data_IF_050256511214
#
_entry.id   IF_050256511214
#
_cell.length_a   1.000
_cell.length_b   1.000
_cell.length_c   1.000
_cell.angle_alpha   90.00
_cell.angle_beta   90.00
_cell.angle_gamma   90.00
#
_symmetry.space_group_name_H-M   'P 1'
#
loop_
_entity.id
_entity.type
_entity.pdbx_description
1 polymer ?
#
# COMPACT_ATOMS: atom_id res chain seq x y z
N UNK A 1 14.51 0.18 18.80
CA UNK A 1 13.76 0.91 18.50
C UNK A 1 12.69 0.80 19.24
N UNK A 2 12.25 1.64 19.70
CA UNK A 2 10.96 1.69 20.54
C UNK A 2 9.58 1.40 19.66
N UNK A 3 8.34 0.59 19.94
CA UNK A 3 7.31 0.64 19.70
C UNK A 3 6.28 0.79 20.60
N UNK A 4 4.61 0.97 20.23
CA UNK A 4 3.60 0.77 21.01
C UNK A 4 2.56 -0.07 19.94
N UNK A 5 1.63 -0.81 20.40
CA UNK A 5 0.24 -0.96 19.60
C UNK A 5 -0.70 0.15 19.57
N UNK A 6 -1.52 0.30 18.78
CA UNK A 6 -2.70 1.23 18.40
C UNK A 6 -3.79 0.42 19.39
N UNK A 7 -4.80 0.54 19.85
CA UNK A 7 -6.06 0.31 20.65
C UNK A 7 -7.19 -1.13 19.49
N UNK A 8 -6.51 -0.97 18.64
CA UNK A 8 -6.82 -2.33 17.47
C UNK A 8 -6.11 -3.42 17.73
N UNK A 9 -5.07 -3.27 18.46
CA UNK A 9 -4.36 -4.37 18.91
C UNK A 9 -3.11 -4.87 17.38
N UNK A 10 -3.21 -4.15 16.59
CA UNK A 10 -2.13 -4.86 15.10
C UNK A 10 -1.35 -3.57 14.85
N UNK A 11 -1.89 -2.26 14.72
CA UNK A 11 -0.95 -1.42 13.78
C UNK A 11 0.08 -0.75 14.97
N UNK A 12 1.52 -0.85 14.58
CA UNK A 12 2.01 -0.14 14.95
C UNK A 12 2.98 0.72 15.02
N UNK A 13 3.03 1.76 16.50
CA UNK A 13 3.10 3.45 16.50
C UNK A 13 4.84 2.81 16.71
N UNK A 14 5.79 2.87 15.67
CA UNK A 14 7.31 3.03 15.99
C UNK A 14 8.03 4.37 16.58
N UNK A 15 8.75 4.27 17.33
CA UNK A 15 8.97 5.76 17.92
C UNK A 15 10.88 5.65 17.59
N UNK A 16 11.15 6.46 16.08
CA UNK A 16 12.36 7.09 15.91
C UNK A 16 12.45 8.12 15.06
N UNK A 17 13.55 8.40 15.10
CA UNK A 17 14.10 9.49 14.02
C UNK A 17 14.29 9.12 12.48
N UNK A 18 13.64 8.54 11.61
CA UNK A 18 14.15 8.56 10.39
C UNK A 18 15.56 9.09 9.75
N UNK A 19 15.78 10.19 10.34
CA UNK A 19 17.21 10.54 10.01
C UNK A 19 18.59 10.12 10.34
N UNK A 20 18.46 9.59 11.48
CA UNK A 20 19.29 9.10 12.46
C UNK A 20 19.17 7.36 12.71
N UNK A 21 18.37 6.67 11.95
CA UNK A 21 18.05 5.46 11.89
C UNK A 21 19.39 4.71 11.27
N UNK A 22 19.22 3.34 11.86
CA UNK A 22 20.39 2.83 11.71
C UNK A 22 19.91 1.34 10.86
N UNK A 23 20.60 0.60 10.05
CA UNK A 23 20.01 -0.87 9.01
C UNK A 23 19.61 -1.79 10.18
N UNK A 24 20.13 -1.60 11.22
CA UNK A 24 19.14 -2.67 12.53
C UNK A 24 17.66 -2.11 12.98
N UNK A 25 17.65 -0.57 12.60
CA UNK A 25 16.44 -0.47 12.86
C UNK A 25 15.24 -0.75 11.78
N UNK A 26 15.95 -0.35 10.42
CA UNK A 26 14.95 -0.55 9.24
C UNK A 26 14.59 -2.27 9.12
N UNK A 27 15.30 -3.28 9.45
CA UNK A 27 15.90 -4.64 9.86
C UNK A 27 14.05 -5.18 10.80
N UNK A 28 14.47 -4.72 12.03
CA UNK A 28 13.62 -4.52 12.73
C UNK A 28 12.22 -3.76 12.62
N UNK A 29 12.29 -2.82 11.82
CA UNK A 29 10.46 -2.33 11.03
C UNK A 29 10.40 -3.28 10.25
N UNK A 30 10.81 -3.74 9.35
CA UNK A 30 10.71 -4.66 8.44
C UNK A 30 10.30 -5.75 9.22
N UNK A 31 10.30 -6.26 9.85
CA UNK A 31 9.87 -7.81 10.95
C UNK A 31 8.29 -7.11 11.53
N UNK A 32 8.52 -5.94 12.00
CA UNK A 32 6.98 -5.38 12.09
C UNK A 32 6.06 -5.42 11.25
N UNK A 33 6.40 -4.94 9.99
CA UNK A 33 5.82 -4.37 8.72
C UNK A 33 4.95 -5.46 8.68
N UNK A 34 6.00 -6.65 8.12
CA UNK A 34 5.49 -8.28 7.88
C UNK A 34 4.88 -8.98 8.80
N UNK A 35 4.91 -8.36 10.24
CA UNK A 35 3.50 -8.91 10.78
C UNK A 35 2.50 -7.83 11.22
N UNK A 36 2.50 -6.92 11.17
CA UNK A 36 1.46 -6.33 12.11
C UNK A 36 0.87 -5.45 10.79
N UNK A 37 1.36 -5.68 9.22
CA UNK A 37 0.81 -4.54 7.41
C UNK A 37 1.04 -3.50 8.01
N UNK A 38 0.99 -2.54 8.92
CA UNK A 38 0.75 -1.16 9.17
C UNK A 38 1.81 -0.95 10.07
N UNK A 39 2.65 0.46 9.79
CA UNK A 39 3.60 1.09 11.08
C UNK A 39 3.31 2.24 11.01
N UNK A 40 3.00 3.18 11.57
CA UNK A 40 3.41 4.69 11.64
C UNK A 40 4.62 5.31 12.25
N UNK A 41 4.92 5.92 11.96
CA UNK A 41 6.18 6.92 12.94
C UNK A 41 5.43 8.22 12.36
N UNK A 42 5.51 9.19 13.76
CA UNK A 42 5.10 10.33 13.75
C UNK A 42 6.00 11.00 14.10
N UNK A 43 5.38 12.40 13.58
CA UNK A 43 6.67 13.73 13.73
C UNK A 43 7.78 13.74 13.29
N UNK A 44 7.70 13.17 12.02
CA UNK A 44 8.92 13.20 11.16
C UNK A 44 9.00 14.96 10.36
N UNK A 45 10.31 15.22 10.12
CA UNK A 45 10.78 16.44 9.37
C UNK A 45 11.75 15.64 8.52
N UNK A 46 11.91 15.34 7.07
CA UNK A 46 12.59 14.68 6.45
C UNK A 46 12.74 15.69 5.00
N UNK A 47 13.96 15.92 4.59
CA UNK A 47 14.59 16.16 3.34
C UNK A 47 14.60 15.07 2.56
N UNK A 48 14.43 15.78 1.05
CA UNK A 48 14.19 14.50 0.36
C UNK A 48 15.65 13.30 0.65
N UNK A 49 16.90 14.03 0.50
CA UNK A 49 18.19 12.98 0.84
C UNK A 49 18.04 12.18 2.10
N UNK A 50 17.11 12.88 3.11
CA UNK A 50 16.94 11.49 4.25
C UNK A 50 15.45 10.78 4.38
N UNK A 51 14.58 10.97 2.99
CA UNK A 51 13.73 9.94 2.45
C UNK A 51 14.54 8.84 1.53
N UNK A 52 15.41 9.54 0.89
CA UNK A 52 16.14 8.90 -0.26
C UNK A 52 17.49 7.86 0.48
N UNK A 53 17.80 7.97 1.70
CA UNK A 53 18.80 8.02 2.69
C UNK A 53 17.81 6.62 3.37
N UNK A 54 16.63 6.64 4.03
CA UNK A 54 16.19 6.13 4.45
C UNK A 54 15.42 4.40 3.52
N UNK A 55 15.04 5.26 2.17
CA UNK A 55 14.50 3.96 1.18
C UNK A 55 15.33 3.25 1.04
N UNK A 56 16.55 3.51 0.73
CA UNK A 56 17.99 2.52 0.46
C UNK A 56 18.62 1.56 1.66
N UNK A 57 17.94 1.56 2.16
CA UNK A 57 18.19 0.75 3.75
C UNK A 57 17.07 -0.13 3.02
N UNK A 58 15.84 -0.56 3.28
CA UNK A 58 15.08 -1.22 2.09
C UNK A 58 15.70 -2.19 1.05
N UNK A 59 15.34 -2.97 0.77
CA UNK A 59 15.79 -3.91 -0.52
C UNK A 59 14.63 -2.85 -1.84
N UNK A 60 15.35 -3.03 -2.99
CA UNK A 60 14.98 -2.43 -4.22
C UNK A 60 14.06 -1.48 -4.79
N UNK A 61 14.32 0.03 -4.08
CA UNK A 61 13.82 0.93 -3.93
C UNK A 61 13.99 1.31 -5.08
N UNK A 62 12.58 1.59 -5.62
CA UNK A 62 11.93 1.56 -7.50
C UNK A 62 11.13 2.79 -7.95
N UNK A 63 11.31 3.02 -8.54
CA UNK A 63 10.18 3.59 -9.59
C UNK A 63 9.10 3.17 -9.83
N UNK A 64 7.52 3.61 -9.78
CA UNK A 64 6.56 3.50 -10.29
C UNK A 64 6.39 2.94 -11.58
N UNK A 65 6.62 3.81 -12.07
CA UNK A 65 6.94 4.07 -13.41
C UNK A 65 8.67 3.78 -14.11
N UNK A 66 8.49 3.20 -15.41
CA UNK A 66 9.61 3.20 -16.04
C UNK A 66 9.89 4.55 -16.42
N UNK A 67 11.11 4.63 -16.74
CA UNK A 67 11.94 5.78 -17.06
C UNK A 67 11.41 6.71 -18.25
N UNK A 68 11.01 5.55 -19.49
CA UNK A 68 10.50 6.15 -21.16
C UNK A 68 8.87 6.30 -20.97
N UNK A 69 8.23 6.06 -19.61
CA UNK A 69 7.03 6.29 -19.47
C UNK A 69 6.68 7.55 -19.31
N UNK A 70 5.56 8.59 -19.76
CA UNK A 70 5.31 10.04 -19.54
C UNK A 70 4.71 10.35 -18.46
N UNK A 71 4.02 9.74 -17.88
CA UNK A 71 4.19 9.61 -15.86
C UNK A 71 5.08 9.83 -15.13
N UNK A 72 6.11 9.39 -15.50
CA UNK A 72 8.00 9.68 -14.81
C UNK A 72 7.95 10.91 -14.44
N UNK A 73 8.48 11.58 -15.63
CA UNK A 73 8.37 12.85 -15.74
C UNK A 73 7.44 13.89 -14.77
N UNK A 74 6.10 13.66 -15.00
CA UNK A 74 4.77 14.25 -14.67
C UNK A 74 4.47 14.04 -12.74
N UNK A 75 5.26 12.83 -12.01
CA UNK A 75 5.03 12.59 -11.16
C UNK A 75 6.04 12.47 -10.13
N UNK A 76 7.47 12.60 -10.73
CA UNK A 76 8.53 12.28 -9.54
C UNK A 76 9.22 13.60 -9.15
N UNK A 77 9.12 13.42 -7.78
CA UNK A 77 9.62 14.71 -7.34
C UNK A 77 10.66 15.66 -8.15
N UNK A 78 12.27 15.26 -7.44
CA UNK A 78 12.77 15.79 -7.96
C UNK A 78 13.68 15.12 -8.62
N UNK A 79 13.87 15.30 -10.13
CA UNK A 79 15.09 14.30 -10.67
C UNK A 79 16.50 15.14 -10.66
N UNK A 80 16.67 15.92 -10.21
CA UNK A 80 18.27 16.24 -9.93
C UNK A 80 18.68 15.52 -8.88
N UNK A 81 17.99 15.00 -7.32
CA UNK A 81 18.08 14.64 -6.55
C UNK A 81 17.95 13.18 -6.69
N UNK A 82 16.68 12.94 -6.83
CA UNK A 82 16.33 11.59 -7.31
C UNK A 82 16.01 11.31 -9.01
N UNK A 83 17.32 10.74 -9.32
CA UNK A 83 17.74 10.45 -11.03
C UNK A 83 16.93 9.30 -11.18
N UNK A 84 16.17 8.63 -10.32
CA UNK A 84 15.49 7.16 -10.52
C UNK A 84 14.34 7.44 -10.44
N UNK A 85 13.73 8.50 -9.89
CA UNK A 85 12.26 9.07 -9.70
C UNK A 85 11.59 8.13 -9.16
N UNK A 86 12.18 7.20 -7.33
CA UNK A 86 11.95 6.70 -6.48
C UNK A 86 10.74 6.87 -5.42
N UNK A 87 10.45 8.77 -5.98
CA UNK A 87 9.56 9.36 -4.62
C UNK A 87 9.04 10.34 -5.60
N UNK A 88 7.87 9.84 -5.37
CA UNK A 88 6.41 10.40 -6.20
C UNK A 88 5.89 11.33 -5.43
N UNK A 89 4.95 12.44 -6.00
CA UNK A 89 4.27 13.54 -5.05
C UNK A 89 2.93 12.97 -5.43
N UNK A 90 2.29 12.98 -4.53
CA UNK A 90 0.60 12.69 -4.61
C UNK A 90 -0.06 13.63 -4.16
N UNK A 91 -0.56 14.18 -5.10
CA UNK A 91 -0.79 15.78 -5.03
C UNK A 91 -1.79 16.26 -5.55
N UNK A 92 -2.76 16.94 -6.17
CA UNK A 92 -3.63 18.02 -7.11
C UNK A 92 -2.58 19.10 -7.36
N UNK A 93 -1.19 19.71 -6.19
CA UNK A 93 -1.02 20.73 -6.46
C UNK A 93 -0.14 20.45 -8.05
N UNK A 94 -0.18 22.04 -8.81
CA UNK A 94 0.18 22.20 -10.41
C UNK A 94 1.63 22.51 -9.84
N UNK A 95 2.48 21.68 -10.76
CA UNK A 95 3.84 22.02 -10.69
C UNK A 95 4.44 21.98 -12.66
N UNK A 96 4.88 22.97 -13.07
CA UNK A 96 5.08 23.25 -14.45
C UNK A 96 3.62 22.74 -15.35
N UNK A 97 2.48 22.85 -15.19
CA UNK A 97 1.35 22.74 -15.81
C UNK A 97 0.83 21.45 -15.41
N UNK A 98 1.81 20.77 -14.38
CA UNK A 98 1.25 19.24 -14.19
C UNK A 98 0.89 18.90 -12.64
N UNK A 99 -0.07 18.06 -12.35
CA UNK A 99 -0.56 17.72 -11.43
C UNK A 99 0.50 16.29 -10.79
N UNK A 100 0.36 16.19 -9.66
CA UNK A 100 0.79 14.96 -9.21
C UNK A 100 -0.05 13.94 -9.00
N UNK A 101 0.70 12.28 -8.74
CA UNK A 101 -0.26 11.18 -9.07
C UNK A 101 -1.59 11.02 -8.10
N UNK A 102 -2.53 10.97 -8.40
CA UNK A 102 -3.81 10.75 -7.25
C UNK A 102 -4.23 11.74 -7.09
N UNK A 103 -3.82 13.04 -7.85
CA UNK A 103 -4.70 14.10 -6.87
C UNK A 103 -6.08 14.65 -7.23
N UNK A 104 -6.60 14.23 -7.65
CA UNK A 104 -8.40 14.00 -7.98
C UNK A 104 -8.92 13.73 -6.17
N UNK A 105 -9.80 14.75 -6.45
CA UNK A 105 -10.59 14.57 -4.63
C UNK A 105 -11.28 13.64 -4.44
N UNK A 106 -12.09 12.86 -5.57
CA UNK A 106 -12.70 11.99 -5.41
C UNK A 106 -11.61 10.72 -4.35
N UNK A 107 -12.44 10.07 -3.40
CA UNK A 107 -11.67 9.09 -2.58
C UNK A 107 -11.08 7.55 -3.68
N UNK A 108 -10.23 7.16 -3.33
CA UNK A 108 -9.77 5.72 -3.73
C UNK A 108 -10.09 4.45 -2.56
N UNK A 109 -11.26 3.66 -3.78
CA UNK A 109 -11.48 2.36 -3.08
C UNK A 109 -10.99 1.60 -1.99
N UNK A 110 -10.79 0.35 -1.99
CA UNK A 110 -10.14 -0.77 -1.01
C UNK A 110 -9.42 -1.28 -2.41
N UNK A 111 -7.63 -1.25 -2.07
CA UNK A 111 -6.92 -1.35 -3.11
C UNK A 111 -5.31 -1.77 -2.80
N UNK A 112 -4.78 -2.43 -3.49
CA UNK A 112 -3.27 -2.38 -3.40
C UNK A 112 -2.59 -1.61 -4.65
N UNK A 113 -1.47 -1.14 -4.22
CA UNK A 113 -0.83 -0.31 -5.52
C UNK A 113 -0.09 -1.35 -6.65
N UNK A 114 -0.95 -1.69 -8.15
CA UNK A 114 -0.67 -2.32 -8.92
C UNK A 114 -0.40 -3.67 -8.74
N UNK A 115 -1.76 -4.06 -8.18
CA UNK A 115 -1.25 -5.82 -7.78
C UNK A 115 -1.30 -6.81 -8.96
N UNK A 116 -1.33 -6.44 -10.58
CA UNK A 116 -1.64 -7.34 -11.38
C UNK A 116 -0.21 -7.17 -11.91
N UNK A 117 0.73 -6.35 -11.57
CA UNK A 117 1.94 -5.85 -11.93
C UNK A 117 2.66 -7.37 -11.16
N UNK A 118 3.27 -8.48 -11.60
CA UNK A 118 4.63 -8.94 -11.13
C UNK A 118 5.85 -8.79 -10.63
N UNK A 119 6.15 -7.52 -10.82
CA UNK A 119 7.73 -6.98 -10.34
C UNK A 119 6.95 -5.06 -9.82
N UNK A 120 5.67 -5.69 -8.92
CA UNK A 120 5.27 -4.54 -7.70
C UNK A 120 5.86 -4.84 -6.42
N UNK A 121 5.79 -3.42 -6.26
CA UNK A 121 6.43 -3.45 -4.67
C UNK A 121 6.09 -3.93 -3.69
N UNK A 122 6.92 -4.84 -2.62
CA UNK A 122 6.45 -5.40 -1.66
C UNK A 122 5.48 -4.17 -0.55
N UNK A 123 6.57 -3.36 -0.38
CA UNK A 123 5.73 -2.10 0.90
C UNK A 123 5.45 -0.97 0.12
N UNK A 124 4.50 -0.01 0.69
CA UNK A 124 4.55 1.23 0.26
C UNK A 124 4.83 2.15 1.02
N UNK A 125 5.51 2.95 0.91
CA UNK A 125 5.85 4.21 2.00
C UNK A 125 4.89 5.50 1.47
N UNK A 126 4.55 6.30 2.75
CA UNK A 126 3.55 7.35 2.15
C UNK A 126 4.28 8.27 3.51
N UNK A 127 4.16 9.49 3.41
CA UNK A 127 4.92 10.96 4.17
C UNK A 127 4.28 11.36 3.91
N UNK A 128 3.37 12.15 5.19
CA UNK A 128 2.81 12.93 4.80
C UNK A 128 3.10 14.81 4.66
N UNK A 129 3.54 15.80 3.74
CA UNK A 129 4.63 17.21 4.01
C UNK A 129 3.66 17.92 4.22
N UNK A 130 2.57 18.58 3.77
CA UNK A 130 2.16 19.01 4.03
C UNK A 130 0.43 19.35 3.74
N UNK A 131 -0.54 19.77 4.50
CA UNK A 131 -1.72 20.38 4.42
C UNK A 131 -2.78 18.77 4.38
N UNK A 132 -2.04 17.96 5.05
CA UNK A 132 -2.72 16.85 5.16
C UNK A 132 -3.96 16.22 6.70
N UNK A 133 -3.85 17.27 7.37
CA UNK A 133 -4.65 17.09 8.03
C UNK A 133 -5.85 17.42 7.89
N UNK A 134 -6.83 16.70 8.56
CA UNK A 134 -8.70 16.38 8.29
C UNK A 134 -8.16 15.46 6.70
N UNK A 135 -7.52 14.88 6.52
CA UNK A 135 -7.11 13.76 5.08
C UNK A 135 -7.13 12.53 6.30
N UNK A 136 -7.82 11.52 5.50
CA UNK A 136 -7.94 10.02 6.42
C UNK A 136 -7.46 8.91 5.08
N UNK A 137 -6.84 8.25 5.55
CA UNK A 137 -6.52 6.90 4.74
C UNK A 137 -6.67 5.77 5.80
N UNK A 138 -7.04 4.87 4.92
CA UNK A 138 -7.41 3.53 5.94
C UNK A 138 -6.78 2.11 5.33
N UNK A 139 -6.24 1.27 6.46
CA UNK A 139 -5.45 0.27 6.08
C UNK A 139 -6.56 -0.80 6.61
N UNK A 140 -6.65 -2.33 6.25
CA UNK A 140 -7.24 -3.53 6.88
C UNK A 140 -5.74 -4.39 7.16
N UNK A 141 -6.23 -5.47 7.71
CA UNK A 141 -4.78 -6.06 8.26
C UNK A 141 -5.40 -7.88 7.54
N UNK A 142 -5.05 -8.28 6.53
CA UNK A 142 -5.48 -9.37 6.21
C UNK A 142 -4.94 -10.17 6.49
N UNK A 143 -3.97 -10.36 7.56
CA UNK A 143 -3.12 -11.62 8.16
C UNK A 143 -4.65 -12.22 9.59
N UNK A 144 -4.85 -10.70 9.99
CA UNK A 144 -5.86 -11.07 11.14
C UNK A 144 -7.10 -11.82 10.51
N UNK A 145 -7.80 -11.25 9.58
CA UNK A 145 -8.69 -11.26 8.86
C UNK A 145 -8.44 -12.73 8.62
N UNK A 146 -7.47 -13.34 7.66
CA UNK A 146 -7.21 -15.07 7.48
C UNK A 146 -7.26 -15.58 8.46
N UNK A 147 -6.73 -15.40 9.84
CA UNK A 147 -6.39 -16.17 10.70
C UNK A 147 -7.83 -16.57 11.30
N UNK A 148 -8.61 -15.35 10.99
CA UNK A 148 -9.99 -15.49 11.77
C UNK A 148 -11.08 -16.03 11.45
N UNK A 149 -10.80 -16.33 9.35
CA UNK A 149 -11.58 -16.99 8.66
C UNK A 149 -11.92 -18.56 9.13
N UNK A 150 -13.41 -19.10 9.23
CA UNK A 150 -13.70 -20.31 8.98
C UNK A 150 -12.86 -21.32 8.32
N UNK A 151 -12.65 -22.41 9.17
CA UNK A 151 -12.14 -23.42 8.52
C UNK A 151 -12.12 -24.06 7.08
N UNK A 152 -13.71 -23.89 6.71
CA UNK A 152 -14.46 -24.21 5.13
C UNK A 152 -14.08 -23.13 4.52
N UNK A 153 -13.91 -22.11 4.71
CA UNK A 153 -13.51 -21.15 4.13
C UNK A 153 -11.62 -21.02 3.60
N UNK A 154 -11.31 -21.37 4.31
CA UNK A 154 -9.61 -21.11 4.03
C UNK A 154 -9.58 -22.62 3.86
N UNK A 155 -10.30 -23.63 3.73
CA UNK A 155 -10.19 -24.55 2.46
C UNK A 155 -10.64 -24.51 1.31
N UNK A 156 -11.60 -24.12 0.93
CA UNK A 156 -11.99 -23.11 -0.30
C UNK A 156 -11.12 -22.69 -0.92
N UNK A 157 -10.45 -21.71 -0.39
CA UNK A 157 -9.62 -20.71 -0.72
C UNK A 157 -8.12 -20.98 -1.22
N UNK A 158 -7.81 -21.64 -0.19
CA UNK A 158 -6.09 -22.04 -0.11
C UNK A 158 -5.74 -21.88 -1.80
N UNK A 159 -6.16 -22.34 -2.12
CA UNK A 159 -5.67 -23.06 -3.75
C UNK A 159 -6.03 -21.98 -4.80
N UNK A 160 -6.55 -20.86 -4.44
CA UNK A 160 -6.94 -19.77 -5.59
C UNK A 160 -5.71 -19.14 -5.96
N UNK A 161 -5.93 -18.20 -7.24
CA UNK A 161 -4.95 -17.51 -7.77
C UNK A 161 -5.87 -16.34 -8.37
N UNK A 162 -5.42 -15.28 -8.29
CA UNK A 162 -6.33 -14.28 -8.34
C UNK A 162 -5.95 -13.64 -9.95
N UNK A 163 -6.92 -12.98 -10.63
CA UNK A 163 -6.74 -12.02 -11.64
C UNK A 163 -6.73 -11.07 -12.01
N UNK A 164 -5.75 -9.95 -11.53
CA UNK A 164 -6.20 -8.48 -11.55
C UNK A 164 -6.03 -7.64 -12.67
N UNK A 165 -6.71 -6.54 -12.60
CA UNK A 165 -6.56 -5.58 -13.54
C UNK A 165 -6.22 -4.21 -12.98
N UNK A 166 -5.37 -3.57 -14.02
CA UNK A 166 -5.07 -1.76 -13.74
C UNK A 166 -6.28 -1.43 -13.97
N UNK A 167 -7.08 -0.94 -12.72
CA UNK A 167 -7.33 0.01 -12.32
C UNK A 167 -6.62 1.43 -11.42
N UNK A 168 -6.46 2.40 -12.01
CA UNK A 168 -5.47 3.57 -11.69
C UNK A 168 -6.88 4.53 -11.56
N UNK A 169 -8.08 5.41 -11.53
CA UNK A 169 -8.75 6.06 -11.56
C UNK A 169 -9.69 5.48 -11.02
N UNK A 170 -10.52 6.52 -9.81
CA UNK A 170 -11.40 6.03 -9.39
C UNK A 170 -12.73 6.28 -10.20
N UNK A 171 -12.77 6.33 -11.26
CA UNK A 171 -14.09 7.07 -11.61
C UNK A 171 -14.29 5.80 -12.84
N UNK A 172 -13.81 4.00 -12.91
CA UNK A 172 -14.15 3.17 -13.53
C UNK A 172 -14.50 2.49 -12.65
N UNK A 173 -15.82 2.43 -12.14
CA UNK A 173 -16.96 1.91 -11.46
C UNK A 173 -16.96 0.90 -11.60
N UNK A 174 -17.13 0.22 -12.79
CA UNK A 174 -17.71 -0.58 -13.35
C UNK A 174 -16.74 -1.59 -14.42
N UNK A 175 -15.15 -1.53 -14.17
CA UNK A 175 -14.32 -2.52 -15.12
C UNK A 175 -14.67 -2.25 -16.39
N UNK A 176 -14.94 -1.21 -16.98
CA UNK A 176 -14.98 -0.65 -18.36
C UNK A 176 -13.72 -0.74 -18.82
N UNK A 177 -13.36 -1.16 -19.73
CA UNK A 177 -12.17 -0.90 -20.12
C UNK A 177 -10.63 -1.54 -19.40
N UNK A 178 -10.59 -1.72 -18.14
CA UNK A 178 -9.78 -2.64 -17.58
C UNK A 178 -8.90 -3.26 -18.38
N UNK A 179 -7.73 -3.94 -18.33
CA UNK A 179 -7.10 -4.61 -18.53
C UNK A 179 -6.48 -5.43 -17.58
N UNK A 180 -7.22 -6.48 -17.92
CA UNK A 180 -6.73 -7.90 -16.79
C UNK A 180 -5.36 -8.69 -17.42
N UNK A 181 -4.21 -9.01 -16.07
CA UNK A 181 -3.09 -9.55 -16.26
C UNK A 181 -3.65 -10.80 -16.25
N UNK A 182 -3.42 -11.71 -17.10
CA UNK A 182 -3.42 -13.25 -17.30
C UNK A 182 -2.28 -14.22 -17.30
N UNK A 183 -1.02 -13.40 -17.33
CA UNK A 183 -0.03 -13.46 -17.39
C UNK A 183 0.74 -13.66 -15.83
N UNK A 184 0.32 -13.32 -14.87
CA UNK A 184 0.40 -13.30 -13.22
C UNK A 184 -0.61 -13.20 -12.73
N UNK A 185 -0.57 -14.26 -11.60
CA UNK A 185 -1.61 -14.51 -11.09
C UNK A 185 -1.23 -14.97 -10.09
N UNK A 186 -1.63 -14.21 -9.32
CA UNK A 186 -0.42 -14.67 -8.06
C UNK A 186 -1.39 -15.25 -6.46
N UNK A 187 -1.32 -16.54 -5.67
CA UNK A 187 -1.81 -16.97 -4.86
C UNK A 187 -2.78 -16.14 -3.90
N UNK A 188 -3.83 -16.13 -3.68
CA UNK A 188 -4.65 -15.41 -2.98
C UNK A 188 -4.53 -16.18 -1.44
N UNK A 189 -4.33 -16.96 -1.22
CA UNK A 189 -3.25 -17.50 0.26
C UNK A 189 -1.56 -17.29 0.22
N UNK A 190 -1.20 -16.55 0.95
CA UNK A 190 0.30 -16.75 1.06
C UNK A 190 0.86 -16.96 2.35
N UNK A 191 2.21 -16.92 2.52
CA UNK A 191 3.06 -16.76 4.06
C UNK A 191 4.24 -15.91 3.84
N UNK A 192 3.70 -14.91 4.88
CA UNK A 192 4.30 -13.92 5.04
C UNK A 192 5.81 -13.79 5.72
N UNK A 193 6.71 -12.94 5.04
CA UNK A 193 8.06 -13.11 6.25
C UNK A 193 8.32 -13.46 7.36
N UNK A 194 7.29 -12.96 8.54
CA UNK A 194 7.27 -13.52 9.22
C UNK A 194 6.73 -15.25 9.81
N UNK A 195 6.56 -15.87 8.87
CA UNK A 195 5.85 -17.32 8.47
C UNK A 195 4.65 -16.94 9.16
N UNK A 196 3.42 -16.37 8.95
CA UNK A 196 2.10 -15.89 9.58
C UNK A 196 1.43 -16.40 7.70
N UNK A 197 0.19 -17.13 7.93
CA UNK A 197 -0.61 -16.70 6.66
C UNK A 197 -1.47 -15.90 6.40
N UNK A 198 -1.38 -14.89 5.31
CA UNK A 198 -2.72 -13.36 4.82
C UNK A 198 -3.08 -13.96 3.41
N UNK A 199 -3.92 -12.99 3.39
CA UNK A 199 -4.81 -13.15 2.12
C UNK A 199 -4.13 -11.63 1.20
N UNK A 200 -3.47 -12.27 0.23
CA UNK A 200 -3.41 -11.27 -1.22
C UNK A 200 -4.92 -10.44 -1.71
N UNK A 201 -5.35 -9.52 -1.01
CA UNK A 201 -7.07 -9.82 -1.41
C UNK A 201 -7.34 -8.51 -1.87
N UNK A 202 -7.54 -7.70 -2.94
CA UNK A 202 -7.72 -6.67 -3.57
C UNK A 202 -9.06 -6.30 -4.45
N UNK A 203 -10.24 -6.20 -3.62
CA UNK A 203 -11.41 -5.97 -4.12
C UNK A 203 -11.57 -4.98 -5.01
N UNK A 204 -11.31 -4.05 -5.33
CA UNK A 204 -11.53 -3.29 -6.39
C UNK A 204 -10.87 -3.67 -7.47
N UNK A 205 -9.67 -3.85 -7.68
CA UNK A 205 -8.92 -4.65 -8.79
C UNK A 205 -9.04 -6.43 -8.82
N UNK A 206 -9.62 -7.09 -8.28
CA UNK A 206 -9.73 -8.61 -8.83
C UNK A 206 -11.10 -8.41 -9.87
N UNK A 207 -10.38 -9.30 -11.25
CA UNK A 207 -11.71 -9.79 -12.08
C UNK A 207 -12.21 -11.00 -11.64
N UNK A 208 -11.29 -11.94 -11.10
CA UNK A 208 -11.55 -13.32 -11.08
C UNK A 208 -10.60 -14.14 -10.13
N UNK A 209 -10.73 -15.00 -9.89
CA UNK A 209 -10.17 -16.79 -9.78
C UNK A 209 -9.89 -17.03 -10.40
N UNK A 210 -8.61 -17.84 -10.81
CA UNK A 210 -8.34 -18.56 -12.14
C UNK A 210 -8.74 -19.57 -11.92
N UNK A 211 -9.54 -20.33 -10.95
CA UNK A 211 -9.87 -21.81 -10.98
C UNK A 211 -11.50 -22.08 -11.09
N UNK A 212 -12.17 -20.47 -11.07
CA UNK A 212 -13.61 -20.44 -10.85
C UNK A 212 -14.44 -19.59 -11.59
N UNK A 213 -15.63 -20.00 -11.69
CA UNK A 213 -16.03 -19.37 -12.88
C UNK A 213 -16.56 -17.97 -12.35
N UNK A 214 -16.94 -17.28 -13.46
CA UNK A 214 -16.98 -15.56 -12.65
C UNK A 214 -18.18 -15.66 -11.92
N UNK A 215 -19.32 -16.32 -11.91
CA UNK A 215 -20.62 -16.63 -10.81
C UNK A 215 -19.86 -16.91 -9.32
N UNK A 216 -19.28 -18.03 -9.86
CA UNK A 216 -18.56 -18.44 -8.14
C UNK A 216 -17.35 -17.51 -8.19
N UNK A 217 -16.38 -16.97 -8.31
CA UNK A 217 -15.72 -15.64 -8.30
C UNK A 217 -16.00 -14.92 -7.55
N UNK A 218 -17.66 -14.08 -7.60
CA UNK A 218 -18.16 -13.43 -7.32
C UNK A 218 -18.85 -13.19 -5.81
N UNK A 219 -18.93 -14.41 -5.91
CA UNK A 219 -19.83 -15.23 -4.71
C UNK A 219 -18.29 -15.29 -3.15
N UNK A 220 -17.52 -15.72 -3.51
CA UNK A 220 -16.14 -15.84 -3.07
C UNK A 220 -15.65 -14.18 -2.53
N UNK A 221 -15.53 -13.16 -3.71
CA UNK A 221 -15.11 -11.85 -3.62
C UNK A 221 -16.23 -11.70 -2.43
N UNK A 222 -17.84 -11.13 -2.82
CA UNK A 222 -18.25 -11.37 -1.57
C UNK A 222 -18.31 -11.50 -0.30
N UNK A 223 -18.02 -13.21 -0.11
CA UNK A 223 -17.88 -13.71 0.77
C UNK A 223 -17.09 -12.85 1.64
N UNK A 224 -16.05 -12.46 0.92
CA UNK A 224 -14.39 -11.69 1.74
C UNK A 224 -14.28 -10.75 1.81
N UNK A 225 -14.94 -10.21 0.63
CA UNK A 225 -15.32 -8.39 1.30
C UNK A 225 -16.24 -8.61 2.57
N UNK A 226 -17.03 -8.99 2.83
CA UNK A 226 -18.03 -8.84 3.94
C UNK A 226 -16.80 -9.71 5.26
N UNK A 227 -16.04 -9.95 5.02
CA UNK A 227 -15.27 -10.28 6.29
C UNK A 227 -14.21 -9.95 6.59
N UNK A 228 -13.09 -9.45 5.18
CA UNK A 228 -11.70 -8.59 5.94
C UNK A 228 -11.69 -7.46 5.76
N UNK A 229 -13.09 -6.27 5.55
CA UNK A 229 -13.69 -5.31 5.36
C UNK A 229 -14.46 -4.85 7.02
N UNK A 230 -14.79 -6.29 7.70
CA UNK A 230 -14.73 -5.30 9.03
C UNK A 230 -14.44 -4.78 10.05
N UNK A 231 -14.38 -3.71 10.29
CA UNK A 231 -14.21 -2.95 11.47
C UNK A 231 -13.03 -3.34 11.97
N UNK A 232 -13.06 -4.49 12.86
CA UNK A 232 -11.92 -5.22 13.53
C UNK A 232 -10.60 -5.57 13.30
N UNK A 233 -10.37 -5.44 11.41
CA UNK A 233 -9.67 -5.52 11.13
C UNK A 233 -8.89 -4.03 10.63
N UNK A 234 -9.49 -3.27 10.61
CA UNK A 234 -9.90 -1.40 9.79
C UNK A 234 -8.56 -0.78 10.69
N UNK A 235 -7.80 0.04 10.11
CA UNK A 235 -7.26 1.37 10.95
C UNK A 235 -7.30 2.38 10.61
N UNK A 236 -7.73 3.05 10.96
CA UNK A 236 -8.04 4.71 10.34
C UNK A 236 -6.90 5.38 10.77
N UNK A 237 -6.34 6.25 9.90
CA UNK A 237 -4.80 7.38 10.06
C UNK A 237 -5.36 8.85 9.30
N UNK A 238 -5.92 9.34 10.67
CA UNK A 238 -5.88 10.75 10.34
C UNK A 238 -4.73 11.28 10.23
N UNK A 239 -4.80 11.83 9.16
CA UNK A 239 -2.66 12.39 8.41
C UNK A 239 -2.74 13.80 9.68
N UNK A 240 -1.66 13.87 10.06
CA UNK A 240 -0.95 15.11 10.09
C UNK A 240 0.77 15.62 9.36
N UNK A 241 0.95 16.39 9.35
CA UNK A 241 1.98 16.71 8.71
C UNK A 241 3.39 15.91 9.42
N UNK A 242 4.15 15.82 8.34
CA UNK A 242 5.09 15.06 9.49
C UNK A 242 5.11 13.17 9.67
N UNK A 243 3.54 13.24 9.08
CA UNK A 243 3.42 11.81 9.52
C UNK A 243 4.02 10.67 8.73
N UNK A 244 5.01 10.00 9.00
CA UNK A 244 5.08 8.70 8.01
C UNK A 244 4.43 6.95 8.33
N UNK A 245 4.02 6.69 7.24
CA UNK A 245 3.17 5.11 7.00
C UNK A 245 3.55 4.59 6.00
N UNK A 246 3.72 3.17 6.78
CA UNK A 246 4.71 2.29 5.58
C UNK A 246 3.92 1.21 6.15
N UNK A 247 3.53 -0.05 4.69
CA UNK A 247 2.42 -1.01 5.04
C UNK A 247 2.70 -1.68 4.01
N UNK A 248 2.77 -2.97 3.96
CA UNK A 248 2.67 -4.08 3.23
C UNK A 248 1.50 -4.09 2.40
N UNK A 249 1.89 -4.25 1.06
CA UNK A 249 0.79 -4.22 -0.22
C UNK A 249 0.57 -5.85 -0.10
N UNK A 250 1.11 -6.84 0.17
CA UNK A 250 0.97 -8.16 0.15
C UNK A 250 -0.44 -8.61 1.03
N UNK A 251 -0.29 -8.03 2.50
CA UNK A 251 -1.26 -8.68 3.37
C UNK A 251 -1.86 -7.62 3.97
N UNK A 252 -2.11 -6.40 3.25
CA UNK A 252 -2.61 -5.42 3.50
C UNK A 252 -3.18 -4.58 2.57
N UNK A 253 -4.52 -3.96 2.19
CA UNK A 253 -5.01 -3.19 1.40
C UNK A 253 -5.45 -2.03 2.20
N UNK A 254 -5.39 -0.44 0.98
CA UNK A 254 -5.60 0.63 1.70
C UNK A 254 -6.78 1.51 1.04
N UNK A 255 -7.42 2.24 1.41
CA UNK A 255 -8.18 3.29 1.23
C UNK A 255 -8.47 4.54 1.44
N UNK A 256 -8.31 5.38 0.55
CA UNK A 256 -8.19 6.83 0.65
C UNK A 256 -9.90 7.36 0.80
N UNK A 257 -10.22 8.14 1.89
CA UNK A 257 -11.86 9.04 1.27
C UNK A 257 -11.42 10.69 0.89
N UNK A 258 -12.47 10.64 0.19
CA UNK A 258 -12.58 12.20 -0.47
C UNK A 258 -11.99 13.29 0.81
N UNK A 259 -11.48 14.33 -0.02
CA UNK A 259 -10.67 15.64 0.56
C UNK A 259 -11.02 16.35 0.01
N UNK A 260 -11.13 17.81 1.08
CA UNK A 260 -11.86 19.41 0.37
C UNK A 260 -11.38 19.83 -0.79
N UNK A 261 -12.26 20.26 -1.54
CA UNK A 261 -11.54 20.81 -2.66
C UNK A 261 -10.49 22.16 -2.77
N UNK A 262 -11.09 22.70 -1.83
CA UNK A 262 -9.76 24.06 -1.15
C UNK A 262 -8.51 23.12 -0.62
N UNK A 263 -8.39 22.19 -0.43
CA UNK A 263 -6.90 22.05 0.52
C UNK A 263 -5.84 21.46 -0.26
N UNK A 264 -4.69 22.17 -0.64
CA UNK A 264 -3.43 21.07 -1.29
C UNK A 264 -2.88 20.03 -0.19
N UNK A 265 -3.51 18.81 -0.25
CA UNK A 265 -2.71 17.71 0.17
C UNK A 265 -1.31 17.77 -0.54
N UNK A 266 -0.26 17.68 0.27
CA UNK A 266 1.30 17.18 -0.47
C UNK A 266 1.42 15.59 0.53
N UNK A 267 1.63 14.52 0.10
CA UNK A 267 2.54 13.23 0.37
C UNK A 267 3.49 12.92 -0.36
N UNK A 268 4.64 12.30 -0.12
CA UNK A 268 5.43 11.39 -0.94
C UNK A 268 5.49 10.37 -0.74
N UNK A 269 5.45 9.75 -2.31
CA UNK A 269 5.00 7.99 -2.37
C UNK A 269 6.48 7.59 -2.80
N UNK A 270 6.85 6.05 -2.07
CA UNK A 270 7.52 5.06 -2.47
C UNK A 270 6.98 3.83 -2.42
N UNK A 271 7.79 3.16 -3.81
CA UNK A 271 7.69 1.78 -3.28
C UNK A 271 8.96 0.97 -3.24
N UNK A 272 9.15 0.17 -1.93
CA UNK A 272 10.04 -0.76 -1.59
C UNK A 272 9.98 -1.93 -1.40
N UNK A 273 11.07 -2.81 -1.47
CA UNK A 273 10.42 -4.27 -1.04
C UNK A 273 11.23 -4.81 0.40
N UNK A 274 11.10 -5.88 0.52
CA UNK A 274 11.82 -6.39 2.01
C UNK A 274 13.00 -6.73 2.02
N UNK A 275 13.90 -6.42 2.79
CA UNK A 275 15.11 -7.03 3.01
C UNK A 275 15.15 -8.32 2.85
N UNK A 276 15.77 -9.16 2.24
CA UNK A 276 16.21 -10.77 2.28
C UNK A 276 16.81 -10.85 4.06
N UNK A 277 15.70 -11.52 4.70
CA UNK A 277 16.34 -11.40 5.97
C UNK A 277 16.84 -13.07 6.31
N UNK A 278 17.69 -12.77 6.71
CA UNK A 278 18.58 -13.84 6.73
C UNK A 278 18.21 -14.99 7.70
N UNK A 279 17.24 -16.01 7.06
CA UNK A 279 16.86 -16.99 8.40
C UNK A 279 17.76 -17.64 9.30
#
# INVERSE_FOLDING_TARGET
>A
MNYTLHDNGWTVFAEFDIKTCTQEDVNELTKLISANTCVVIKNQSLTIDDELRFLKMFNNPKSLYPKNDPLFNDFALDLKKDPNGIIFRVTKEVRDGKIGMAGWEEGFDWHSDTPEEPDRSSILYLYGIRGTAGSKTAWNNNILAYRDLDDKIKEQIKNLHCIYGNISAPSAPDHVGVTYNTNWTPPLVHETLSGQLGIYFAPYQLGKFVELSQEKSNEIKELLCNHVLNEKYIYYHDWQDGDVVISDQWNGIHKRWPFSKMDIRVLHRAGIDYNEVTK
#
